data_IF_927488636984
#
_entry.id   IF_927488636984
#
_cell.length_a   1.000
_cell.length_b   1.000
_cell.length_c   1.000
_cell.angle_alpha   90.00
_cell.angle_beta   90.00
_cell.angle_gamma   90.00
#
_symmetry.space_group_name_H-M   'P 1'
#
loop_
_entity.id
_entity.type
_entity.pdbx_description
1 polymer ?
#
# COMPACT_ATOMS: atom_id res chain seq x y z
N UNK A 1 34.49 -7.38 10.64
CA UNK A 1 34.17 -5.71 10.94
C UNK A 1 33.49 -5.59 9.85
N UNK A 2 31.91 -5.43 10.00
CA UNK A 2 31.18 -5.31 9.24
C UNK A 2 29.61 -4.77 9.84
N UNK A 3 29.50 -4.30 11.07
CA UNK A 3 28.58 -3.57 11.89
C UNK A 3 27.95 -2.05 11.47
N UNK A 4 28.67 -1.29 10.99
CA UNK A 4 29.00 0.41 10.81
C UNK A 4 27.79 0.50 8.94
N UNK A 5 27.94 -0.53 8.35
CA UNK A 5 27.72 0.05 7.11
C UNK A 5 26.08 0.67 7.18
N UNK A 6 25.37 0.11 7.84
CA UNK A 6 24.09 0.61 7.59
C UNK A 6 23.44 1.59 8.85
N UNK A 7 24.45 2.21 9.94
CA UNK A 7 24.07 3.01 11.12
C UNK A 7 24.04 4.40 10.44
N UNK A 8 24.65 4.76 9.78
CA UNK A 8 24.05 6.37 9.57
C UNK A 8 23.38 6.09 8.23
N UNK A 9 22.02 7.44 8.77
CA UNK A 9 21.30 7.23 7.74
C UNK A 9 21.50 8.15 6.12
N UNK A 10 21.17 7.50 5.50
CA UNK A 10 21.71 8.39 4.23
C UNK A 10 21.57 10.21 3.77
N UNK A 11 20.22 10.04 4.41
CA UNK A 11 19.78 11.49 4.51
C UNK A 11 20.17 12.45 5.18
N UNK A 12 20.40 13.74 5.25
CA UNK A 12 20.56 14.90 5.96
C UNK A 12 19.52 15.08 7.46
N UNK A 13 19.75 15.24 8.69
CA UNK A 13 18.56 15.65 9.47
C UNK A 13 17.50 16.24 9.46
N UNK A 14 16.72 16.07 9.64
CA UNK A 14 15.31 16.28 9.79
C UNK A 14 14.64 17.36 10.06
N UNK A 15 15.12 18.85 9.59
CA UNK A 15 14.61 19.64 10.94
C UNK A 15 13.57 19.96 11.12
N UNK A 16 12.67 20.22 11.77
CA UNK A 16 11.07 20.17 11.83
C UNK A 16 10.95 21.46 13.15
N UNK A 17 9.71 22.22 13.23
CA UNK A 17 9.54 23.21 13.60
C UNK A 17 8.45 22.05 14.80
N UNK A 18 7.96 23.06 15.76
CA UNK A 18 7.32 21.93 16.65
C UNK A 18 5.96 21.91 16.01
N UNK A 19 5.64 23.28 15.45
CA UNK A 19 4.33 23.02 15.00
C UNK A 19 4.26 21.72 13.33
N UNK A 20 5.18 22.05 12.64
CA UNK A 20 5.18 21.13 11.35
C UNK A 20 5.20 19.71 12.14
N UNK A 21 5.74 19.51 13.30
CA UNK A 21 6.30 18.10 14.01
C UNK A 21 4.68 17.69 14.95
N UNK A 22 3.59 18.47 15.27
CA UNK A 22 2.09 18.68 15.32
C UNK A 22 1.42 17.93 14.56
N UNK A 23 1.55 18.96 12.93
CA UNK A 23 0.76 18.37 12.03
C UNK A 23 0.72 17.03 11.44
N UNK A 24 2.69 16.72 11.19
CA UNK A 24 2.93 15.42 10.92
C UNK A 24 2.32 13.91 11.64
N UNK A 25 1.98 14.41 13.24
CA UNK A 25 1.91 13.24 14.04
C UNK A 25 -0.04 13.58 13.78
N UNK A 26 -0.81 14.38 13.85
CA UNK A 26 -1.89 14.66 13.40
C UNK A 26 -2.37 14.02 12.22
N UNK A 27 -1.45 13.97 11.39
CA UNK A 27 -1.73 13.45 9.55
C UNK A 27 -1.86 11.75 10.29
N UNK A 28 -0.27 11.32 10.95
CA UNK A 28 -0.65 9.92 10.86
C UNK A 28 -1.30 9.17 11.50
N UNK A 29 -2.04 10.18 13.03
CA UNK A 29 -2.73 9.47 13.47
C UNK A 29 -4.22 9.22 12.78
N UNK A 30 -4.68 10.29 11.91
CA UNK A 30 -5.84 10.29 10.74
C UNK A 30 -5.28 8.63 9.97
N UNK A 31 -4.12 8.34 9.37
CA UNK A 31 -4.22 7.12 8.45
C UNK A 31 -4.11 5.83 9.47
N UNK A 32 -3.83 6.06 10.30
CA UNK A 32 -3.53 4.71 11.05
C UNK A 32 -5.13 4.06 11.43
N UNK A 33 -5.47 5.46 11.72
CA UNK A 33 -7.01 5.49 12.27
C UNK A 33 -7.71 4.60 10.75
N UNK A 34 -7.82 5.67 9.66
CA UNK A 34 -8.66 5.07 8.62
C UNK A 34 -7.97 3.84 8.14
N UNK A 35 -6.31 3.47 8.12
CA UNK A 35 -5.85 1.81 7.96
C UNK A 35 -6.79 0.95 8.87
N UNK A 36 -6.55 1.08 9.71
CA UNK A 36 -7.02 0.45 11.09
C UNK A 36 -8.76 -0.16 10.59
N UNK A 37 -9.35 0.91 10.59
CA UNK A 37 -10.92 0.45 9.99
C UNK A 37 -11.16 -0.10 8.67
N UNK A 38 -9.86 0.22 7.54
CA UNK A 38 -10.09 -0.44 6.58
C UNK A 38 -9.79 -1.80 6.65
N UNK A 39 -8.75 -2.13 7.27
CA UNK A 39 -8.76 -3.52 8.19
C UNK A 39 -9.66 -4.21 8.39
N UNK A 40 -9.99 -3.53 9.47
CA UNK A 40 -11.57 -4.07 10.06
C UNK A 40 -12.81 -4.66 9.09
N UNK A 41 -13.22 -3.34 8.36
CA UNK A 41 -14.06 -3.68 7.45
C UNK A 41 -13.10 -5.06 6.66
N UNK A 42 -12.65 -4.96 6.24
CA UNK A 42 -11.91 -6.17 5.61
C UNK A 42 -11.92 -7.69 6.36
N UNK A 43 -11.44 -7.91 7.05
CA UNK A 43 -11.62 -8.93 8.03
C UNK A 43 -12.99 -9.11 8.40
N UNK A 44 -13.89 -8.30 8.95
CA UNK A 44 -15.44 -8.92 9.60
C UNK A 44 -16.25 -8.32 8.21
N UNK A 45 -16.14 -7.58 7.14
CA UNK A 45 -17.00 -7.50 6.43
C UNK A 45 -17.06 -8.01 5.11
N UNK A 46 -15.63 -8.28 4.44
CA UNK A 46 -15.35 -8.55 3.54
C UNK A 46 -14.67 -9.97 3.29
N UNK A 47 -14.73 -10.57 4.72
CA UNK A 47 -14.61 -12.06 5.35
C UNK A 47 -13.08 -12.26 4.78
N UNK A 48 -12.10 -11.40 4.86
CA UNK A 48 -10.94 -11.78 4.15
C UNK A 48 -10.65 -11.84 2.39
N UNK A 49 -11.58 -11.68 1.67
CA UNK A 49 -11.80 -12.01 0.16
C UNK A 49 -11.23 -10.27 -0.49
N UNK A 50 -10.38 -10.63 -1.03
CA UNK A 50 -9.49 -9.81 -2.29
C UNK A 50 -10.40 -9.59 -3.33
N UNK A 51 -10.55 -8.30 -3.43
CA UNK A 51 -11.68 -8.07 -4.59
C UNK A 51 -10.85 -7.97 -5.76
N UNK A 52 -11.32 -9.32 -6.62
CA UNK A 52 -10.78 -9.82 -7.62
C UNK A 52 -10.90 -9.50 -9.27
N UNK A 53 -11.77 -8.23 -8.72
CA UNK A 53 -12.22 -6.73 -9.73
C UNK A 53 -11.10 -5.96 -10.20
N UNK A 54 -10.76 -5.47 -8.96
CA UNK A 54 -9.21 -4.66 -8.64
C UNK A 54 -7.90 -5.72 -8.77
N UNK A 55 -8.07 -6.18 -8.03
CA UNK A 55 -6.66 -7.05 -7.84
C UNK A 55 -6.58 -8.56 -8.76
N UNK A 56 -5.66 -8.96 -9.30
CA UNK A 56 -5.26 -9.95 -10.24
C UNK A 56 -4.64 -11.33 -9.35
N UNK A 57 -4.26 -12.21 -8.93
CA UNK A 57 -3.79 -12.83 -8.44
C UNK A 57 -2.25 -13.37 -9.22
N UNK A 58 -1.23 -13.58 -8.24
CA UNK A 58 0.11 -13.29 -8.62
C UNK A 58 0.72 -14.78 -8.83
N UNK A 59 0.46 -14.68 -6.89
CA UNK A 59 1.08 -16.30 -6.73
C UNK A 59 0.46 -16.85 -5.53
N UNK A 60 0.60 -18.18 -4.73
CA UNK A 60 0.21 -18.05 -3.36
C UNK A 60 2.01 -19.02 -3.03
N UNK A 61 1.54 -18.91 -1.96
CA UNK A 61 2.76 -19.83 -1.11
C UNK A 61 2.36 -19.73 0.50
N UNK A 62 2.20 -21.11 0.94
CA UNK A 62 1.44 -21.37 1.82
C UNK A 62 -0.16 -20.30 2.72
N UNK A 63 -0.17 -20.12 3.13
CA UNK A 63 -1.17 -19.21 3.87
C UNK A 63 -0.91 -17.79 3.38
N UNK A 64 0.10 -17.20 2.32
CA UNK A 64 0.49 -16.05 1.95
C UNK A 64 -0.05 -16.33 0.30
N UNK A 65 -0.97 -14.96 -0.30
CA UNK A 65 -1.42 -14.93 -1.09
C UNK A 65 -1.02 -13.58 -1.75
N UNK A 66 -0.30 -13.62 -3.18
CA UNK A 66 0.44 -12.15 -3.75
C UNK A 66 -0.71 -11.84 -4.84
N UNK A 67 -1.25 -10.31 -4.64
CA UNK A 67 -1.88 -10.15 -5.76
C UNK A 67 -1.21 -8.85 -6.39
N UNK A 68 -1.00 -8.71 -7.70
CA UNK A 68 -1.02 -7.37 -8.52
C UNK A 68 -2.22 -6.45 -8.63
N UNK A 69 -2.35 -4.94 -8.83
CA UNK A 69 -3.15 -4.19 -8.80
C UNK A 69 -3.31 -4.63 -10.43
N UNK A 70 -4.77 -4.13 -10.80
CA UNK A 70 -5.06 -4.71 -12.47
C UNK A 70 -4.48 -3.31 -12.94
N UNK A 71 -4.26 -3.19 -14.60
CA UNK A 71 -4.19 -1.41 -15.13
C UNK A 71 -5.13 -1.07 -15.29
N UNK A 72 -5.02 0.43 -15.29
CA UNK A 72 -5.94 1.50 -15.81
C UNK A 72 -6.90 1.45 -16.53
N UNK A 73 -6.52 0.43 -17.52
CA UNK A 73 -7.60 -0.11 -18.90
C UNK A 73 -7.95 -1.62 -18.48
N UNK A 74 -7.73 -2.21 -17.73
CA UNK A 74 -8.44 -3.16 -17.32
C UNK A 74 -9.65 -3.09 -16.11
N UNK A 75 -9.13 -1.97 -14.97
CA UNK A 75 -9.96 -1.56 -14.12
C UNK A 75 -11.49 -1.00 -15.06
N UNK A 76 -11.10 -0.23 -16.08
CA UNK A 76 -12.35 0.76 -17.04
C UNK A 76 -12.82 -0.20 -17.56
N UNK A 77 -12.54 -1.67 -18.29
CA UNK A 77 -13.10 -3.09 -18.83
C UNK A 77 -14.31 -3.65 -18.15
N UNK A 78 -13.61 -3.52 -16.26
CA UNK A 78 -14.35 -4.00 -15.77
C UNK A 78 -15.29 -3.40 -15.12
N UNK A 79 -15.73 -2.09 -15.16
CA UNK A 79 -16.35 -1.01 -14.91
C UNK A 79 -15.99 -0.53 -13.38
N UNK A 80 -15.04 -0.39 -12.96
CA UNK A 80 -14.55 0.15 -11.41
C UNK A 80 -13.94 1.62 -12.40
N UNK A 81 -14.17 2.52 -11.68
CA UNK A 81 -13.92 3.94 -11.90
C UNK A 81 -12.38 4.26 -11.27
N UNK A 82 -11.24 4.24 -11.71
CA UNK A 82 -10.21 4.00 -11.33
C UNK A 82 -9.72 5.32 -10.74
N UNK A 83 -10.24 6.50 -10.72
CA UNK A 83 -9.83 7.87 -9.86
C UNK A 83 -10.10 7.21 -8.81
N UNK A 84 -11.45 6.29 -8.18
CA UNK A 84 -11.49 6.52 -6.42
C UNK A 84 -10.66 4.99 -6.58
N UNK A 85 -10.47 4.21 -7.00
CA UNK A 85 -10.14 3.03 -6.65
C UNK A 85 -8.61 2.49 -6.85
N UNK A 86 -7.94 3.24 -7.31
CA UNK A 86 -6.50 3.13 -7.39
C UNK A 86 -5.72 3.43 -6.46
N UNK A 87 -4.37 2.22 -6.31
CA UNK A 87 -3.66 3.01 -5.14
C UNK A 87 -2.85 4.39 -5.50
N UNK A 88 -2.66 5.41 -4.57
CA UNK A 88 -2.08 6.45 -4.35
C UNK A 88 -0.63 6.42 -5.93
N UNK A 89 -0.50 5.46 -6.00
CA UNK A 89 0.87 5.30 -6.51
C UNK A 89 0.73 5.14 -8.55
N UNK A 90 -1.07 4.40 -8.07
CA UNK A 90 -1.10 4.47 -9.78
C UNK A 90 -2.15 5.71 -10.01
N UNK A 91 -2.58 6.72 -9.57
CA UNK A 91 -3.08 7.96 -9.47
C UNK A 91 -2.21 8.87 -10.06
N UNK A 92 -0.61 8.92 -9.91
CA UNK A 92 0.44 9.73 -9.72
C UNK A 92 1.05 9.22 -11.17
N UNK A 93 0.55 7.93 -11.63
CA UNK A 93 1.02 7.30 -13.21
C UNK A 93 -0.18 8.15 -13.94
N UNK A 94 -0.43 8.81 -14.02
CA UNK A 94 -1.18 9.94 -15.23
C UNK A 94 -0.31 10.67 -15.85
N UNK A 95 1.15 10.97 -14.88
CA UNK A 95 1.82 11.94 -15.07
C UNK A 95 3.51 11.83 -15.62
N UNK A 96 3.65 10.38 -15.63
CA UNK A 96 5.15 10.06 -15.56
C UNK A 96 5.37 9.49 -16.85
N UNK A 97 6.67 9.55 -17.56
CA UNK A 97 6.97 8.54 -18.68
C UNK A 97 7.77 7.17 -18.25
N UNK A 98 8.26 6.99 -16.92
CA UNK A 98 9.30 5.69 -16.22
C UNK A 98 8.15 4.94 -16.17
N UNK A 99 9.04 3.85 -16.87
CA UNK A 99 8.25 1.91 -16.55
C UNK A 99 8.00 2.24 -15.06
N UNK A 100 6.48 1.70 -15.08
CA UNK A 100 5.80 1.61 -13.98
C UNK A 100 6.41 0.54 -13.08
N UNK A 101 6.28 0.67 -11.63
CA UNK A 101 6.10 -0.44 -10.73
C UNK A 101 4.65 -0.67 -10.58
N UNK A 102 4.89 -1.96 -10.68
CA UNK A 102 3.54 -2.58 -10.56
C UNK A 102 3.17 -2.39 -8.67
N UNK A 103 1.78 -2.56 -8.68
CA UNK A 103 1.47 -2.35 -6.94
C UNK A 103 0.91 -3.59 -6.76
N UNK A 104 1.96 -4.15 -5.78
CA UNK A 104 1.14 -5.68 -5.21
C UNK A 104 0.78 -5.24 -3.42
N UNK A 105 -0.02 -6.30 -3.31
CA UNK A 105 -1.06 -6.99 -2.07
C UNK A 105 -0.93 -8.59 -2.07
N UNK A 106 -0.03 -7.97 -0.76
CA UNK A 106 0.34 -9.72 0.30
C UNK A 106 -0.83 -9.75 1.14
N UNK A 107 -1.98 -10.99 1.21
CA UNK A 107 -2.58 -11.09 1.93
C UNK A 107 -2.13 -12.75 2.40
N UNK A 108 -2.15 -12.51 3.82
CA UNK A 108 -1.72 -14.05 4.73
C UNK A 108 -1.78 -13.98 6.19
N UNK A 109 -1.69 -15.30 6.66
CA UNK A 109 -1.43 -15.26 8.20
C UNK A 109 0.29 -16.38 8.26
N UNK A 110 1.04 -15.49 9.00
CA UNK A 110 2.51 -16.16 9.10
C UNK A 110 1.83 -16.61 10.46
N UNK A 111 2.04 -18.26 10.18
CA UNK A 111 2.61 -19.14 11.34
C UNK A 111 3.66 -18.38 12.25
N UNK A 112 3.26 -17.68 13.51
CA UNK A 112 4.81 -17.60 14.23
C UNK A 112 4.98 -19.02 14.85
N UNK A 113 5.84 -19.68 14.31
CA UNK A 113 6.89 -20.82 14.77
C UNK A 113 7.23 -20.74 15.95
#
# INVERSE_FOLDING_TARGET
MTKDRFAASPFPDVRVSELERQELIDLVDVYVEDYVKKYEEFVQVRKRKVDKRRWEHVKSKDNLHVYAERTRKELRRRGIEPENSLSATQRLKACSPVKALPVFLSVGTSVAA
#
